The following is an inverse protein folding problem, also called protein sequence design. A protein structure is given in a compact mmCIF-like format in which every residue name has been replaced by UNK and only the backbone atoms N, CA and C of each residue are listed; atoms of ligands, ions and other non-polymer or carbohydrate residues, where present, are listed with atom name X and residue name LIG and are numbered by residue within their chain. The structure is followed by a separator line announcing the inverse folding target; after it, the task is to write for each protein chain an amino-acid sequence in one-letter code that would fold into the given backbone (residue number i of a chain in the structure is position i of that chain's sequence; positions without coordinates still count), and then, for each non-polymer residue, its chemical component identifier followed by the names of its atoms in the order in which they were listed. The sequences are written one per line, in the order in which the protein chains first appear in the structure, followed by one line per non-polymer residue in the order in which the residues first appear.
data_IF_705537855337
#
_entry.id   IF_705537855337
#
_cell.length_a   1.000
_cell.length_b   1.000
_cell.length_c   1.000
_cell.angle_alpha   90.00
_cell.angle_beta   90.00
_cell.angle_gamma   90.00
#
_symmetry.space_group_name_H-M   'P 1'
#
loop_
_entity.id
_entity.type
_entity.pdbx_description
1 polymer ?
#
# COMPACT_ATOMS: atom_id res chain seq x y z
N UNK A 1 9.26 11.42 -4.16
CA UNK A 1 10.26 11.05 -3.11
C UNK A 1 10.80 9.50 -3.62
N UNK A 2 12.00 9.32 -4.56
CA UNK A 2 12.18 8.19 -4.70
C UNK A 2 12.92 7.43 -3.82
N UNK A 3 13.46 7.84 -2.45
CA UNK A 3 14.09 7.80 -1.57
C UNK A 3 13.45 7.47 -0.24
N UNK A 4 12.19 6.95 -0.20
CA UNK A 4 11.41 6.87 0.98
C UNK A 4 10.55 5.48 -0.04
N UNK A 5 10.86 4.34 0.88
CA UNK A 5 10.10 3.26 0.15
C UNK A 5 9.56 2.29 1.42
N UNK A 6 8.57 1.98 1.10
CA UNK A 6 7.12 1.47 2.11
C UNK A 6 5.82 0.49 1.32
N UNK A 7 5.09 -0.43 2.08
CA UNK A 7 4.16 -0.95 1.63
C UNK A 7 2.76 -0.43 1.35
N UNK A 8 2.49 0.19 -0.13
CA UNK A 8 1.29 0.69 0.02
C UNK A 8 0.32 -0.12 0.22
N UNK A 9 -0.79 0.02 0.79
CA UNK A 9 -2.16 -0.64 1.71
C UNK A 9 -3.17 -0.27 1.67
N UNK A 10 -3.69 -1.04 0.81
CA UNK A 10 -5.48 -1.24 1.03
C UNK A 10 -6.01 -1.76 2.03
N UNK A 11 -7.15 -0.23 2.02
CA UNK A 11 -8.14 -0.79 3.34
C UNK A 11 -9.11 -2.18 3.23
N UNK A 12 -9.22 -2.19 2.51
CA UNK A 12 -10.43 -3.57 2.04
C UNK A 12 -9.52 -4.36 2.67
N UNK A 13 -8.28 -4.71 1.71
CA UNK A 13 -7.33 -5.80 2.37
C UNK A 13 -7.10 -5.93 3.79
N UNK A 14 -6.72 -5.08 4.28
CA UNK A 14 -6.58 -4.87 5.81
C UNK A 14 -7.74 -5.53 6.69
N UNK A 15 -9.49 -4.83 6.60
CA UNK A 15 -10.75 -5.63 6.84
C UNK A 15 -10.31 -7.28 6.56
N UNK A 16 -10.33 -8.12 5.51
CA UNK A 16 -9.86 -8.68 5.28
C UNK A 16 -9.46 -9.77 6.29
N UNK A 17 -8.39 -9.06 6.46
CA UNK A 17 -7.15 -9.59 7.04
C UNK A 17 -7.47 -9.91 8.36
N UNK A 18 -7.87 -8.63 8.85
CA UNK A 18 -8.49 -8.34 10.38
C UNK A 18 -9.74 -9.14 10.74
N UNK A 19 -10.44 -9.64 10.27
CA UNK A 19 -11.51 -10.66 10.15
C UNK A 19 -11.16 -11.66 10.26
N UNK A 20 -10.09 -12.60 9.08
CA UNK A 20 -9.65 -13.34 9.50
C UNK A 20 -8.48 -13.59 11.03
N UNK A 21 -8.31 -13.11 11.03
CA UNK A 21 -7.58 -12.73 12.31
C UNK A 21 -8.56 -12.78 13.73
N UNK A 22 -9.77 -12.46 13.73
CA UNK A 22 -10.21 -12.21 14.53
C UNK A 22 -10.75 -13.58 14.65
N UNK A 23 -11.56 -14.41 13.33
CA UNK A 23 -12.09 -15.92 13.49
C UNK A 23 -10.90 -16.75 13.85
N UNK A 24 -10.22 -16.70 13.81
CA UNK A 24 -8.72 -17.82 13.70
C UNK A 24 -8.63 -17.60 15.95
N UNK A 25 -9.01 -16.28 16.61
CA UNK A 25 -8.55 -15.82 17.72
C UNK A 25 -7.05 -15.55 17.77
N UNK A 26 -6.58 -14.87 16.93
CA UNK A 26 -5.02 -14.14 16.80
C UNK A 26 -4.78 -13.15 18.00
N UNK A 27 -3.76 -13.16 18.78
CA UNK A 27 -3.97 -12.18 19.39
C UNK A 27 -2.21 -12.05 19.77
N UNK A 28 -1.92 -10.47 19.90
CA UNK A 28 -1.05 -10.04 20.62
C UNK A 28 -0.57 -8.83 19.03
N UNK A 29 0.45 -8.65 18.51
CA UNK A 29 1.49 -7.47 17.49
C UNK A 29 1.17 -8.11 16.54
N UNK A 30 0.64 -7.53 15.25
CA UNK A 30 0.48 -8.40 14.05
C UNK A 30 1.37 -6.83 13.04
N UNK A 31 2.00 -7.48 11.97
CA UNK A 31 2.06 -6.17 10.78
C UNK A 31 1.17 -6.76 9.53
N UNK A 32 0.50 -6.17 9.09
CA UNK A 32 -0.53 -6.30 7.80
C UNK A 32 -0.50 -4.95 6.76
N UNK A 33 0.16 -5.23 6.06
CA UNK A 33 0.39 -4.56 5.39
C UNK A 33 0.61 -5.29 3.21
N UNK A 34 0.06 -5.26 2.62
CA UNK A 34 0.12 -5.72 0.82
C UNK A 34 1.32 -5.60 0.82
N UNK A 35 1.56 -6.96 -0.17
CA UNK A 35 2.76 -7.43 -0.21
C UNK A 35 3.79 -6.95 -1.65
N UNK A 36 4.99 -6.40 -1.50
CA UNK A 36 6.02 -5.86 -2.27
C UNK A 36 6.36 -4.40 -1.34
N UNK A 37 7.22 -3.72 -2.10
CA UNK A 37 7.32 -2.28 -1.52
C UNK A 37 7.26 -1.58 -2.92
N UNK A 38 7.29 -0.26 -3.00
CA UNK A 38 7.02 0.62 -3.78
C UNK A 38 7.71 2.18 -2.92
N UNK A 39 8.62 2.81 -3.55
CA UNK A 39 8.81 4.37 -3.88
C UNK A 39 7.80 5.02 -3.70
N UNK A 40 7.16 6.04 -3.38
CA UNK A 40 6.72 7.51 -3.43
C UNK A 40 6.20 7.42 -4.71
N UNK A 41 7.17 7.87 -5.72
CA UNK A 41 7.91 7.85 -7.32
C UNK A 41 7.21 6.88 -7.99
N UNK A 42 7.48 5.19 -7.78
CA UNK A 42 7.22 4.36 -8.21
C UNK A 42 5.33 4.49 -8.05
N UNK A 43 4.87 4.73 -6.63
CA UNK A 43 3.54 4.30 -6.55
C UNK A 43 2.58 5.45 -7.45
N UNK A 44 3.00 6.71 -6.95
CA UNK A 44 2.48 7.81 -8.07
C UNK A 44 2.52 7.63 -9.54
N UNK A 45 3.57 7.06 -9.90
CA UNK A 45 3.53 7.08 -11.88
C UNK A 45 2.80 6.13 -12.01
N UNK A 46 2.71 4.65 -11.13
CA UNK A 46 2.05 3.57 -11.25
C UNK A 46 -0.06 4.05 -11.37
N UNK A 47 -0.20 5.33 -10.74
CA UNK A 47 -1.54 5.52 -10.75
C UNK A 47 -1.85 6.10 -11.83
N UNK A 48 -0.81 6.88 -12.02
CA UNK A 48 -1.30 8.09 -13.30
C UNK A 48 -1.32 7.07 -14.50
N UNK A 49 -0.47 6.56 -14.74
CA UNK A 49 -0.58 5.56 -15.44
C UNK A 49 -2.19 4.63 -15.95
N UNK A 50 -2.26 3.77 -14.58
CA UNK A 50 -3.28 3.17 -14.81
C UNK A 50 -4.25 4.25 -14.44
N UNK A 51 -4.42 5.51 -14.79
CA UNK A 51 -6.06 6.34 -14.88
C UNK A 51 -5.70 6.70 -16.40
N UNK A 52 -4.53 6.58 -16.87
CA UNK A 52 -4.20 7.04 -18.72
C UNK A 52 -4.21 8.67 -18.66
N UNK A 53 -3.79 8.93 -17.60
CA UNK A 53 -3.43 10.42 -17.25
C UNK A 53 -1.64 10.95 -18.31
N UNK A 54 -1.45 11.27 -18.92
CA UNK A 54 -0.57 11.56 -19.61
C UNK A 54 0.24 13.07 -18.63
N UNK A 55 0.46 12.87 -17.86
CA UNK A 55 1.39 13.39 -16.52
C UNK A 55 2.85 13.50 -16.09
N UNK A 56 3.52 14.09 -16.59
CA UNK A 56 4.77 13.69 -15.96
C UNK A 56 5.22 13.01 -14.48
N UNK A 57 5.42 11.91 -13.87
CA UNK A 57 6.00 11.80 -12.42
C UNK A 57 7.42 12.04 -12.24
N UNK A 58 7.42 12.90 -11.67
CA UNK A 58 9.13 13.56 -11.79
C UNK A 58 9.69 12.99 -10.10
N UNK A 59 10.33 11.96 -10.09
CA UNK A 59 11.69 11.81 -8.56
C UNK A 59 12.26 13.35 -8.04
N UNK A 60 11.75 13.43 -6.61
CA UNK A 60 12.38 14.23 -5.85
C UNK A 60 13.20 13.37 -4.93
N UNK A 61 14.24 13.55 -4.10
CA UNK A 61 14.97 13.23 -3.09
C UNK A 61 14.34 14.10 -1.54
N UNK A 62 14.27 12.68 -0.73
CA UNK A 62 13.37 13.67 0.72
C UNK A 62 14.23 14.95 1.18
N UNK A 63 15.74 15.43 0.65
CA UNK A 63 16.15 16.56 0.71
C UNK A 63 15.63 18.00 -0.12
N UNK A 64 15.08 17.61 -1.16
CA UNK A 64 14.56 18.57 -2.05
C UNK A 64 13.01 18.62 -0.93
N UNK A 65 12.55 18.12 -0.54
CA UNK A 65 11.08 18.08 -0.08
C UNK A 65 11.25 18.22 1.76
N UNK A 66 11.70 19.44 2.59
CA UNK A 66 11.56 19.00 4.00
C UNK A 66 10.37 19.16 4.54
N UNK A 67 10.00 18.18 5.36
CA UNK A 67 8.86 18.17 5.61
C UNK A 67 8.89 18.31 7.53
N UNK A 68 8.24 19.09 7.96
CA UNK A 68 8.28 19.35 9.70
C UNK A 68 9.05 17.83 10.54
N UNK A 69 8.04 16.59 10.23
CA UNK A 69 8.42 15.54 10.63
C UNK A 69 9.23 14.90 9.69
N UNK A 70 10.32 14.29 10.79
CA UNK A 70 11.24 13.06 10.41
C UNK A 70 10.63 12.04 9.45
N UNK A 71 10.35 11.38 7.96
CA UNK A 71 10.17 10.16 7.84
C UNK A 71 11.63 9.38 7.75
N UNK A 72 11.16 7.84 7.98
CA UNK A 72 12.05 6.79 7.55
C UNK A 72 12.13 6.74 6.06
N UNK A 73 13.52 6.59 5.93
CA UNK A 73 13.92 5.93 4.71
C UNK A 73 13.21 4.74 3.71
N UNK A 74 12.91 4.24 4.99
CA UNK A 74 12.71 2.52 4.82
C UNK A 74 11.73 2.15 5.75
N UNK A 75 10.32 2.01 5.07
CA UNK A 75 9.31 1.62 6.29
C UNK A 75 8.49 0.66 5.89
N UNK A 76 9.24 -0.42 4.88
CA UNK A 76 8.76 -1.46 4.48
C UNK A 76 8.37 -2.78 5.59
N UNK A 77 6.86 -3.22 6.02
CA UNK A 77 6.70 -4.63 6.86
C UNK A 77 6.86 -6.12 6.66
N UNK A 78 7.81 -6.71 7.11
CA UNK A 78 6.99 -8.03 6.75
C UNK A 78 5.76 -8.53 7.64
N UNK A 79 5.06 -9.27 6.90
CA UNK A 79 3.62 -9.90 7.58
C UNK A 79 3.97 -11.27 8.70
N UNK A 80 5.19 -11.08 9.33
CA UNK A 80 6.13 -12.26 9.31
C UNK A 80 5.06 -13.13 10.65
N UNK A 81 4.05 -13.02 10.91
CA UNK A 81 3.83 -13.51 11.99
C UNK A 81 1.97 -14.10 11.40
N UNK A 82 1.62 -13.67 10.46
CA UNK A 82 0.36 -14.20 9.32
C UNK A 82 1.13 -15.18 9.23
N UNK A 83 2.61 -15.17 8.21
CA UNK A 83 2.99 -16.34 7.56
C UNK A 83 2.89 -17.39 8.47
N UNK A 84 3.65 -17.34 9.89
CA UNK A 84 3.65 -18.42 10.30
C UNK A 84 2.97 -19.38 10.97
N UNK A 85 1.86 -18.44 11.09
CA UNK A 85 0.30 -18.66 11.32
C UNK A 85 -0.35 -19.57 10.03
N UNK A 86 0.10 -19.68 8.61
CA UNK A 86 -0.07 -19.62 7.33
C UNK A 86 -1.99 -18.89 7.47
N UNK A 87 -1.70 -17.73 7.98
CA UNK A 87 -2.98 -17.01 8.06
C UNK A 87 -2.85 -15.63 6.74
N UNK A 88 -1.59 -15.41 6.46
CA UNK A 88 -1.18 -14.03 5.65
C UNK A 88 -2.22 -14.43 3.97
N UNK A 89 -3.08 -13.76 4.27
CA UNK A 89 -3.92 -12.87 3.15
C UNK A 89 -3.73 -11.91 2.40
N UNK A 90 -2.45 -11.19 2.50
CA UNK A 90 -1.98 -9.74 1.89
C UNK A 90 -1.35 -10.09 0.11
N UNK A 91 -2.10 -9.83 -0.50
CA UNK A 91 -1.95 -9.66 -2.14
C UNK A 91 -0.78 -8.68 -1.99
N UNK A 92 0.01 -9.22 -3.51
CA UNK A 92 0.81 -7.64 -3.92
C UNK A 92 0.26 -6.19 -4.36
N UNK A 93 0.76 -4.92 -3.55
CA UNK A 93 0.11 -4.05 -3.64
C UNK A 93 -0.12 -3.23 -4.76
N UNK A 94 0.43 -3.86 -5.94
CA UNK A 94 -0.31 -3.40 -7.36
C UNK A 94 -1.35 -3.93 -8.02
N UNK A 95 -1.87 -5.55 -7.39
CA UNK A 95 -2.96 -5.83 -7.47
C UNK A 95 -4.30 -5.30 -6.78
N UNK A 96 -4.05 -4.63 -5.54
CA UNK A 96 -4.57 -3.84 -4.31
C UNK A 96 -4.94 -2.49 -4.99
N UNK A 97 -3.82 -1.81 -5.49
CA UNK A 97 -4.28 -0.49 -6.46
C UNK A 97 -5.61 -0.43 -7.61
N UNK A 98 -4.87 -1.45 -8.35
CA UNK A 98 -5.78 -1.57 -9.59
C UNK A 98 -7.38 -1.78 -9.48
N UNK A 99 -7.42 -2.84 -8.03
CA UNK A 99 -8.89 -2.76 -7.01
C UNK A 99 -9.41 -1.49 -6.62
N UNK A 100 -8.62 -0.83 -5.80
CA UNK A 100 -8.91 0.29 -5.38
C UNK A 100 -9.69 1.72 -6.70
N UNK A 101 -8.59 1.37 -7.94
CA UNK A 101 -8.76 2.76 -8.81
C UNK A 101 -10.34 1.85 -9.49
N UNK A 102 -10.49 1.10 -9.65
CA UNK A 102 -11.68 0.29 -10.38
C UNK A 102 -13.01 1.10 -9.15
N UNK A 103 -12.42 0.49 -8.35
CA UNK A 103 -13.70 0.67 -7.41
C UNK A 103 -14.39 2.19 -7.03
N UNK A 104 -13.33 3.06 -7.42
CA UNK A 104 -13.69 4.82 -6.67
C UNK A 104 -13.89 4.97 -8.26
N UNK A 105 -13.73 4.16 -9.34
CA UNK A 105 -14.12 5.00 -11.04
C UNK A 105 -16.28 4.29 -10.77
N UNK A 106 -16.16 3.34 -10.31
CA UNK A 106 -17.56 2.85 -9.94
C UNK A 106 -18.05 3.74 -9.35
N UNK A 107 -17.87 4.83 -8.09
CA UNK A 107 -18.49 5.37 -7.03
C UNK A 107 -18.76 6.27 -8.10
N UNK A 108 -18.17 7.36 -8.52
CA UNK A 108 -17.89 8.33 -9.64
C UNK A 108 -18.93 8.30 -10.92
N UNK A 109 -19.29 7.17 -11.00
CA UNK A 109 -20.13 6.95 -12.39
C UNK A 109 -21.66 6.64 -12.38
N UNK A 110 -22.10 6.47 -10.52
CA UNK A 110 -23.46 6.52 -10.14
C UNK A 110 -23.72 7.73 -9.69
N UNK A 111 -23.19 8.63 -9.57
CA UNK A 111 -22.93 10.29 -9.06
C UNK A 111 -23.23 11.22 -10.60
#
# INVERSE_FOLDING_TARGET
MDDQVGSPTFTEDVVHQLWTAIEDGCSGTYHCVNAGQASWHTFATRIVHRLGLNVPVIAIHTVDYPAPARRPAYSVLANRKFELEQLNGMRPWEDALDDCLLRYHEVLSHD
#
